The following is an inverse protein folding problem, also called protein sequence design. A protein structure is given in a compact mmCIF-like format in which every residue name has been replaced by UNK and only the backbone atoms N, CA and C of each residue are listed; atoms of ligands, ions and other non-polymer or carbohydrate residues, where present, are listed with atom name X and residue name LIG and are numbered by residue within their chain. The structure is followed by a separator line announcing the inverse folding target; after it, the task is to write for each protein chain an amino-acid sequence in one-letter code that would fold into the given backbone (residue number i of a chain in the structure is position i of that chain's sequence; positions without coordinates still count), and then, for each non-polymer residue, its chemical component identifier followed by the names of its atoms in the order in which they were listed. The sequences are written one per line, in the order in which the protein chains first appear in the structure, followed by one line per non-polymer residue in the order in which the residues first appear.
data_IF_232082223619
#
_entry.id   IF_232082223619
#
_cell.length_a   1.000
_cell.length_b   1.000
_cell.length_c   1.000
_cell.angle_alpha   90.00
_cell.angle_beta   90.00
_cell.angle_gamma   90.00
#
_symmetry.space_group_name_H-M   'P 1'
#
loop_
_entity.id
_entity.type
_entity.pdbx_description
1 polymer ?
#
# COMPACT_ATOMS: atom_id res chain seq x y z
N UNK A 1 -62.31 22.90 30.33
CA UNK A 1 -63.44 24.04 29.47
C UNK A 1 -63.36 22.86 28.03
N UNK A 2 -64.74 22.25 28.00
CA UNK A 2 -64.68 21.52 26.86
C UNK A 2 -66.00 22.04 25.96
N UNK A 3 -65.67 21.57 24.82
CA UNK A 3 -66.62 21.44 23.26
C UNK A 3 -67.65 22.00 23.35
N UNK A 4 -68.21 23.15 22.63
CA UNK A 4 -69.31 23.47 22.02
C UNK A 4 -68.63 23.68 20.40
N UNK A 5 -70.11 22.77 19.49
CA UNK A 5 -70.12 23.39 18.22
C UNK A 5 -70.80 23.96 17.22
N UNK A 6 -70.53 24.68 16.43
CA UNK A 6 -71.70 24.71 15.32
C UNK A 6 -71.10 24.28 13.64
N UNK A 7 -71.54 23.60 13.50
CA UNK A 7 -71.40 22.86 11.87
C UNK A 7 -72.94 23.04 11.36
N UNK A 8 -72.23 23.53 9.89
CA UNK A 8 -73.10 23.35 8.71
C UNK A 8 -74.27 24.75 8.75
N UNK A 9 -74.40 24.75 6.89
CA UNK A 9 -74.22 24.19 5.53
C UNK A 9 -73.49 24.91 4.87
N UNK A 10 -72.71 23.54 4.12
CA UNK A 10 -72.73 23.80 2.36
C UNK A 10 -73.57 22.94 1.73
N UNK A 11 -74.18 23.30 0.37
CA UNK A 11 -72.89 23.57 -0.58
C UNK A 11 -73.56 24.99 -1.16
N UNK A 12 -72.18 24.92 -2.57
CA UNK A 12 -71.96 24.74 -3.71
C UNK A 12 -71.02 24.83 -5.07
N UNK A 13 -70.60 23.66 -4.88
CA UNK A 13 -70.13 23.08 -6.79
C UNK A 13 -68.61 24.23 -7.15
N UNK A 14 -67.80 24.23 -6.83
CA UNK A 14 -66.37 24.38 -7.74
C UNK A 14 -66.00 23.31 -8.49
N UNK A 15 -65.76 22.72 -9.35
CA UNK A 15 -65.43 21.70 -9.55
C UNK A 15 -63.92 21.11 -9.59
N UNK A 16 -64.06 19.90 -9.71
CA UNK A 16 -62.93 19.24 -9.49
C UNK A 16 -62.30 19.01 -10.74
N UNK A 17 -61.20 19.12 -10.27
CA UNK A 17 -60.08 18.22 -11.22
C UNK A 17 -59.47 17.54 -10.55
N UNK A 18 -59.63 15.60 -10.81
CA UNK A 18 -58.82 15.04 -9.99
C UNK A 18 -57.19 14.76 -9.99
N UNK A 19 -56.37 15.34 -9.34
CA UNK A 19 -55.18 15.28 -9.18
C UNK A 19 -55.27 13.70 -8.06
N UNK A 20 -55.01 12.41 -8.58
CA UNK A 20 -55.08 11.33 -7.73
C UNK A 20 -53.53 11.11 -7.79
N UNK A 21 -52.66 10.64 -6.91
CA UNK A 21 -51.83 10.42 -6.64
C UNK A 21 -51.95 8.43 -6.35
N UNK A 22 -51.18 7.58 -7.38
CA UNK A 22 -50.70 6.61 -6.53
C UNK A 22 -49.56 6.26 -6.49
N UNK A 23 -49.33 5.25 -5.19
CA UNK A 23 -47.73 4.68 -4.93
C UNK A 23 -47.56 4.16 -6.14
N UNK A 24 -46.33 3.52 -6.25
CA UNK A 24 -45.13 2.21 -6.36
C UNK A 24 -45.00 2.64 -7.93
N UNK A 25 -43.31 3.08 -7.78
CA UNK A 25 -42.37 2.37 -8.13
C UNK A 25 -40.59 3.38 -8.47
N UNK A 26 -40.22 2.66 -7.34
CA UNK A 26 -39.17 3.51 -7.26
C UNK A 26 -38.09 2.43 -8.86
N UNK A 27 -38.27 2.90 -10.21
CA UNK A 27 -37.71 2.66 -10.57
C UNK A 27 -35.97 2.42 -10.81
N UNK A 28 -35.14 1.84 -10.33
CA UNK A 28 -33.77 1.22 -9.90
C UNK A 28 -33.13 1.16 -11.13
N UNK A 29 -32.33 2.47 -11.48
CA UNK A 29 -30.90 2.76 -12.31
C UNK A 29 -30.15 1.61 -11.94
N UNK A 30 -30.35 0.41 -10.64
CA UNK A 30 -29.61 -0.65 -10.85
C UNK A 30 -29.75 -1.68 -12.52
N UNK A 31 -30.53 -1.48 -13.61
CA UNK A 31 -30.78 -2.73 -14.30
C UNK A 31 -29.91 -2.22 -15.67
N UNK A 32 -29.16 -1.18 -15.80
CA UNK A 32 -28.55 -0.67 -16.99
C UNK A 32 -27.16 -1.53 -17.09
N UNK A 33 -26.62 -1.60 -15.80
CA UNK A 33 -24.73 -1.83 -15.72
C UNK A 33 -25.00 -3.51 -15.69
N UNK A 34 -26.27 -3.69 -14.75
CA UNK A 34 -26.42 -5.22 -14.95
C UNK A 34 -27.14 -5.81 -15.73
N UNK A 35 -27.78 -5.22 -16.71
CA UNK A 35 -28.02 -6.02 -17.81
C UNK A 35 -26.91 -5.66 -19.14
N UNK A 36 -26.02 -5.17 -19.13
CA UNK A 36 -24.82 -4.90 -19.90
C UNK A 36 -24.01 -6.29 -19.51
N UNK A 37 -23.47 -6.27 -17.98
CA UNK A 37 -22.69 -8.00 -17.58
C UNK A 37 -23.21 -8.56 -18.13
N UNK A 38 -24.93 -8.60 -17.76
CA UNK A 38 -25.32 -10.21 -18.27
C UNK A 38 -25.79 -10.57 -19.48
N UNK A 39 -25.52 -9.57 -19.97
CA UNK A 39 -25.72 -9.74 -21.98
C UNK A 39 -24.28 -10.31 -21.90
N UNK A 40 -22.66 -9.49 -21.65
CA UNK A 40 -21.39 -9.81 -21.50
C UNK A 40 -21.47 -11.34 -21.44
N UNK A 41 -21.55 -11.39 -20.35
CA UNK A 41 -21.89 -12.74 -20.06
C UNK A 41 -22.64 -14.22 -20.37
N UNK A 42 -23.94 -13.68 -20.99
CA UNK A 42 -24.50 -14.65 -22.37
C UNK A 42 -24.26 -15.07 -23.14
N UNK A 43 -22.74 -14.03 -23.79
CA UNK A 43 -22.10 -14.16 -24.77
C UNK A 43 -22.17 -13.41 -25.83
N UNK A 44 -23.18 -12.76 -25.82
CA UNK A 44 -23.60 -11.42 -27.17
C UNK A 44 -22.43 -10.97 -27.49
N UNK A 45 -21.52 -10.84 -26.62
CA UNK A 45 -19.82 -10.26 -27.33
C UNK A 45 -19.13 -11.33 -28.01
N UNK A 46 -19.59 -12.29 -28.28
CA UNK A 46 -18.84 -13.61 -28.57
C UNK A 46 -19.75 -13.65 -30.25
N UNK A 47 -20.69 -13.17 -30.92
CA UNK A 47 -21.63 -13.01 -31.77
C UNK A 47 -20.59 -12.37 -33.26
N UNK A 48 -20.71 -13.18 -33.98
CA UNK A 48 -20.10 -13.06 -35.25
C UNK A 48 -19.79 -11.19 -35.75
N UNK A 49 -21.42 -10.33 -35.54
CA UNK A 49 -21.47 -9.17 -36.20
C UNK A 49 -20.45 -8.56 -35.02
N UNK A 50 -20.68 -8.51 -34.02
CA UNK A 50 -20.11 -7.67 -32.63
C UNK A 50 -18.53 -7.78 -32.62
N UNK A 51 -18.10 -9.33 -32.86
CA UNK A 51 -16.60 -9.40 -33.34
C UNK A 51 -15.58 -8.35 -34.45
N UNK A 52 -16.78 -8.51 -35.36
CA UNK A 52 -15.87 -7.96 -36.67
C UNK A 52 -16.15 -6.84 -36.59
N UNK A 53 -17.20 -5.88 -36.09
CA UNK A 53 -17.35 -4.43 -35.65
C UNK A 53 -16.32 -3.65 -34.62
N UNK A 54 -15.76 -5.15 -33.57
CA UNK A 54 -15.14 -4.27 -32.59
C UNK A 54 -13.57 -5.36 -32.80
N UNK A 55 -13.12 -6.02 -33.79
CA UNK A 55 -11.88 -6.52 -34.36
C UNK A 55 -10.42 -6.01 -33.81
N UNK A 56 -10.85 -4.94 -34.14
CA UNK A 56 -9.30 -3.47 -34.04
C UNK A 56 -9.04 -3.92 -32.03
N UNK A 57 -10.05 -3.91 -31.55
CA UNK A 57 -10.23 -3.66 -30.22
C UNK A 57 -9.61 -5.10 -29.04
N UNK A 58 -10.43 -6.44 -29.72
CA UNK A 58 -10.32 -7.56 -29.42
C UNK A 58 -9.26 -7.95 -29.84
N UNK A 59 -8.24 -7.48 -30.95
CA UNK A 59 -6.83 -7.67 -30.90
C UNK A 59 -5.96 -7.04 -29.80
N UNK A 60 -6.24 -5.71 -29.47
CA UNK A 60 -5.39 -4.84 -28.63
C UNK A 60 -5.53 -5.94 -27.35
N UNK A 61 -6.99 -6.57 -26.68
CA UNK A 61 -7.10 -7.44 -25.97
C UNK A 61 -5.96 -8.62 -25.34
N UNK A 62 -6.17 -9.05 -26.96
CA UNK A 62 -5.08 -10.06 -27.02
C UNK A 62 -3.92 -9.83 -27.03
N UNK A 63 -3.26 -8.75 -27.73
CA UNK A 63 -1.69 -7.99 -27.29
C UNK A 63 -1.80 -7.93 -26.07
N UNK A 64 -2.73 -7.12 -25.33
CA UNK A 64 -2.17 -6.96 -23.45
C UNK A 64 -2.35 -8.38 -23.37
N UNK A 65 -2.87 -9.07 -23.46
CA UNK A 65 -2.73 -10.77 -22.61
C UNK A 65 -1.27 -11.47 -23.07
N UNK A 66 -0.77 -10.93 -24.19
CA UNK A 66 0.22 -11.70 -24.94
C UNK A 66 1.09 -10.84 -23.69
N UNK A 67 1.24 -9.33 -23.41
CA UNK A 67 2.32 -8.58 -22.82
C UNK A 67 2.83 -9.23 -21.22
N UNK A 68 1.27 -9.19 -20.34
CA UNK A 68 0.93 -9.80 -19.48
C UNK A 68 1.86 -10.91 -18.94
N UNK A 69 1.36 -12.08 -20.14
CA UNK A 69 1.93 -13.74 -20.02
C UNK A 69 3.23 -13.12 -19.87
N UNK A 70 4.15 -12.47 -21.03
CA UNK A 70 5.55 -11.87 -21.04
C UNK A 70 5.61 -11.62 -20.13
N UNK A 71 5.87 -10.87 -19.34
CA UNK A 71 6.11 -10.25 -18.66
C UNK A 71 5.67 -11.08 -17.09
N UNK A 72 5.14 -12.33 -17.11
CA UNK A 72 4.80 -13.03 -15.87
C UNK A 72 6.06 -14.16 -15.94
N UNK A 73 6.83 -13.97 -17.55
CA UNK A 73 8.31 -14.79 -17.15
C UNK A 73 8.92 -13.92 -16.65
N UNK A 74 9.62 -12.70 -16.68
CA UNK A 74 10.63 -12.05 -16.33
C UNK A 74 10.63 -11.68 -14.86
N UNK A 75 9.19 -12.23 -14.32
CA UNK A 75 9.37 -12.41 -12.44
C UNK A 75 9.70 -13.31 -11.96
N UNK A 76 9.92 -14.10 -12.82
CA UNK A 76 10.54 -15.59 -12.05
C UNK A 76 12.01 -15.09 -11.75
N UNK A 77 12.43 -14.76 -12.95
CA UNK A 77 13.95 -14.77 -13.33
C UNK A 77 14.51 -13.63 -12.14
N UNK A 78 13.90 -12.55 -12.38
CA UNK A 78 13.83 -11.30 -11.37
C UNK A 78 14.27 -12.25 -9.84
N UNK A 79 13.00 -12.74 -9.33
CA UNK A 79 13.27 -13.44 -7.83
C UNK A 79 13.83 -14.55 -7.82
N UNK A 80 14.58 -15.33 -8.70
CA UNK A 80 15.65 -16.02 -8.46
C UNK A 80 16.95 -15.10 -8.09
N UNK A 81 17.04 -14.09 -9.18
CA UNK A 81 18.07 -13.31 -9.03
C UNK A 81 18.12 -12.61 -7.93
N UNK A 82 17.23 -11.82 -7.18
CA UNK A 82 17.17 -11.32 -5.69
C UNK A 82 17.16 -12.28 -4.71
N UNK A 83 17.02 -13.51 -4.92
CA UNK A 83 17.53 -14.89 -3.62
C UNK A 83 18.72 -14.71 -3.90
N UNK A 84 19.37 -15.31 -5.21
CA UNK A 84 20.62 -15.38 -5.00
C UNK A 84 21.64 -13.90 -4.37
N UNK A 85 21.46 -13.21 -4.76
CA UNK A 85 22.30 -11.68 -4.34
C UNK A 85 21.71 -11.53 -3.01
N UNK A 86 20.58 -11.45 -2.50
CA UNK A 86 20.63 -11.35 -0.80
C UNK A 86 21.65 -12.95 -0.30
N UNK A 87 21.49 -13.89 -0.84
CA UNK A 87 22.27 -15.12 0.09
C UNK A 87 23.88 -14.64 -0.31
N UNK A 88 24.16 -13.94 -1.65
CA UNK A 88 25.62 -13.50 -1.83
C UNK A 88 25.85 -12.38 0.05
N UNK A 89 24.33 -11.76 -0.10
CA UNK A 89 25.34 -10.08 0.59
C UNK A 89 24.97 -11.12 2.65
N UNK A 90 24.13 -11.65 2.51
CA UNK A 90 24.29 -12.62 4.38
C UNK A 90 25.68 -13.26 3.99
N UNK A 91 26.59 -13.80 3.19
CA UNK A 91 27.95 -14.35 2.95
C UNK A 91 29.05 -13.33 3.57
N UNK A 92 28.78 -12.65 2.94
CA UNK A 92 29.67 -11.35 2.85
C UNK A 92 29.62 -10.96 4.05
N UNK A 93 28.38 -10.74 4.52
CA UNK A 93 27.96 -10.07 5.95
C UNK A 93 28.92 -11.01 7.10
N UNK A 94 28.20 -12.10 7.23
CA UNK A 94 29.07 -13.43 7.89
C UNK A 94 30.48 -12.73 7.99
N UNK A 95 30.92 -12.90 6.55
CA UNK A 95 32.90 -12.44 6.90
C UNK A 95 33.18 -11.30 7.24
N UNK A 96 32.15 -10.37 7.02
CA UNK A 96 32.64 -8.78 7.66
C UNK A 96 32.56 -9.23 9.34
N UNK A 97 31.24 -9.42 9.88
CA UNK A 97 30.85 -9.41 11.47
C UNK A 97 32.24 -10.46 11.76
N UNK A 98 32.61 -11.19 11.43
CA UNK A 98 33.70 -12.73 11.58
C UNK A 98 35.13 -11.37 11.61
N UNK A 99 35.38 -11.08 10.52
CA UNK A 99 36.61 -10.66 10.49
C UNK A 99 36.88 -9.26 11.56
N UNK A 100 35.48 -8.35 11.50
CA UNK A 100 35.10 -7.50 13.06
C UNK A 100 35.37 -7.73 14.34
N UNK A 101 34.77 -8.83 14.93
CA UNK A 101 35.00 -9.67 15.73
C UNK A 101 36.59 -10.31 16.28
N UNK A 102 36.89 -10.60 14.74
CA UNK A 102 38.66 -10.89 15.04
C UNK A 102 39.40 -9.63 15.47
N UNK A 103 39.11 -8.74 14.96
CA UNK A 103 39.80 -7.10 14.97
C UNK A 103 39.73 -7.11 16.47
N UNK A 104 37.95 -6.83 16.80
CA UNK A 104 38.00 -6.05 18.43
C UNK A 104 38.83 -7.70 19.56
N UNK A 105 38.73 -8.61 19.08
CA UNK A 105 39.24 -9.46 20.25
C UNK A 105 40.72 -8.96 20.12
N UNK A 106 41.47 -8.57 19.01
CA UNK A 106 42.82 -8.35 19.23
C UNK A 106 43.33 -7.47 19.67
N UNK A 107 42.22 -6.17 19.11
CA UNK A 107 42.50 -4.93 19.88
C UNK A 107 41.72 -4.77 21.25
N UNK A 108 41.19 -5.77 22.06
CA UNK A 108 40.81 -5.40 23.58
C UNK A 108 42.09 -5.27 24.17
N UNK A 109 41.39 -4.34 25.26
CA UNK A 109 42.53 -3.90 26.00
C UNK A 109 43.08 -4.73 26.35
N UNK A 110 42.57 -5.74 27.05
CA UNK A 110 43.80 -6.88 28.14
C UNK A 110 44.68 -7.30 26.78
N UNK A 111 44.36 -7.82 26.37
CA UNK A 111 45.49 -8.25 24.73
C UNK A 111 46.25 -7.34 24.31
N UNK A 112 46.14 -6.24 24.33
CA UNK A 112 46.75 -4.95 23.39
C UNK A 112 47.80 -4.58 24.87
N UNK A 113 47.22 -4.40 26.06
CA UNK A 113 48.40 -4.52 27.74
C UNK A 113 49.22 -5.65 26.99
N UNK A 114 49.48 -7.18 27.29
CA UNK A 114 50.36 -8.34 27.02
C UNK A 114 50.92 -8.25 25.91
N UNK A 115 50.46 -7.46 24.66
CA UNK A 115 50.97 -6.93 23.47
C UNK A 115 52.09 -6.32 23.42
N UNK A 116 51.62 -5.14 24.09
CA UNK A 116 52.48 -3.93 23.83
C UNK A 116 53.76 -3.77 25.16
N UNK A 117 53.60 -4.86 26.79
CA UNK A 117 54.41 -4.90 27.75
C UNK A 117 55.70 -5.31 27.17
N UNK A 118 55.68 -6.43 26.03
CA UNK A 118 57.08 -6.17 25.20
C UNK A 118 57.94 -5.44 24.81
N UNK A 119 56.59 -4.19 24.35
CA UNK A 119 57.50 -3.48 23.59
C UNK A 119 57.89 -2.00 25.17
N UNK A 120 56.99 -2.30 25.99
CA UNK A 120 57.87 -1.23 27.33
C UNK A 120 56.72 -0.50 27.53
N UNK A 121 55.60 -0.49 26.89
CA UNK A 121 54.60 0.24 26.63
C UNK A 121 53.49 0.08 27.94
N UNK A 122 53.25 1.13 28.98
CA UNK A 122 52.15 0.60 30.26
C UNK A 122 50.93 1.94 29.85
N UNK A 123 49.75 0.80 30.49
CA UNK A 123 48.66 1.77 30.28
C UNK A 123 48.71 2.93 30.97
N UNK A 124 47.81 3.92 30.65
CA UNK A 124 47.81 4.88 31.98
C UNK A 124 46.83 5.12 32.61
N UNK A 125 47.05 4.82 34.05
CA UNK A 125 45.78 4.60 35.12
C UNK A 125 45.32 5.80 35.66
N UNK A 126 45.75 6.98 35.18
CA UNK A 126 45.18 8.05 35.91
C UNK A 126 44.00 8.55 35.15
N UNK A 127 42.96 9.32 35.49
CA UNK A 127 42.03 10.12 34.87
C UNK A 127 42.59 11.13 34.32
N UNK A 128 42.10 11.30 32.78
CA UNK A 128 42.26 12.73 32.21
C UNK A 128 41.84 14.18 32.98
N UNK A 129 42.78 14.80 33.26
CA UNK A 129 42.62 16.23 34.00
C UNK A 129 41.94 16.86 32.73
N UNK A 130 41.03 17.61 32.70
CA UNK A 130 40.27 18.68 32.43
C UNK A 130 40.67 19.74 32.90
N UNK A 131 41.01 20.77 32.34
CA UNK A 131 41.23 22.15 32.97
C UNK A 131 40.23 23.45 32.29
N UNK A 132 39.16 23.51 33.29
CA UNK A 132 38.20 24.25 32.92
C UNK A 132 38.70 25.92 33.74
N UNK A 133 38.69 26.88 32.55
CA UNK A 133 38.85 28.44 32.95
C UNK A 133 37.63 28.85 33.62
N UNK A 134 38.06 29.51 34.97
CA UNK A 134 36.60 30.00 35.64
C UNK A 134 36.60 31.74 35.57
N UNK A 135 35.81 32.03 34.31
CA UNK A 135 35.03 33.42 34.36
C UNK A 135 35.21 34.25 35.07
N UNK A 136 36.12 35.25 36.27
CA UNK A 136 35.83 36.03 36.95
C UNK A 136 34.79 37.00 36.62
N UNK A 137 33.45 36.80 37.34
CA UNK A 137 32.13 37.32 37.38
C UNK A 137 32.32 38.82 38.34
N UNK A 138 33.38 39.95 37.48
CA UNK A 138 32.99 41.13 38.21
C UNK A 138 32.28 41.97 38.81
N UNK A 139 31.79 41.81 40.06
CA UNK A 139 30.54 42.39 40.81
C UNK A 139 30.79 44.26 40.42
#
# INVERSE_FOLDING_TARGET
MDNEFVKKPEPEVVKEKPRKATKKKATAERGKTSRALTQILNGDFLTKEFVLNNLNFIFFLIFLLLLIVGKGYYGKQLSKDVETTQKELDEVMAEYVEAKAKLEEDTRRQVLVEKLESRGLKETVNPTKVIRIKEKKQR
#
